data_IF_565439810375
#
_entry.id   IF_565439810375
#
_cell.length_a   1.000
_cell.length_b   1.000
_cell.length_c   1.000
_cell.angle_alpha   90.00
_cell.angle_beta   90.00
_cell.angle_gamma   90.00
#
_symmetry.space_group_name_H-M   'P 1'
#
loop_
_entity.id
_entity.type
_entity.pdbx_description
1 polymer ?
#
# COMPACT_ATOMS: atom_id res chain seq x y z
N UNK A 1 8.34 -8.46 -25.55
CA UNK A 1 7.09 -8.27 -25.67
C UNK A 1 6.78 -6.86 -25.16
N UNK A 2 5.88 -6.14 -25.38
CA UNK A 2 5.23 -4.66 -24.65
C UNK A 2 3.79 -5.46 -23.22
N UNK A 3 4.34 -4.82 -22.64
CA UNK A 3 3.39 -5.18 -21.56
C UNK A 3 2.71 -3.80 -21.13
N UNK A 4 2.72 -2.49 -21.58
CA UNK A 4 2.53 -1.61 -21.30
C UNK A 4 0.92 -1.72 -20.77
N UNK A 5 0.77 -1.25 -20.14
CA UNK A 5 -1.10 -1.37 -19.56
C UNK A 5 -1.65 0.30 -18.81
N UNK A 6 -2.62 0.63 -19.71
CA UNK A 6 -3.30 1.96 -19.30
C UNK A 6 -4.57 2.06 -18.73
N UNK A 7 -5.02 2.34 -16.89
CA UNK A 7 -5.82 2.73 -16.40
C UNK A 7 -6.20 3.14 -15.34
N UNK A 8 -7.86 4.05 -15.85
CA UNK A 8 -7.71 4.94 -14.75
C UNK A 8 -7.05 6.45 -15.34
N UNK A 9 -6.51 6.74 -16.77
CA UNK A 9 -5.78 7.81 -16.47
C UNK A 9 -3.84 7.75 -16.49
N UNK A 10 -3.53 6.24 -15.80
CA UNK A 10 -2.35 6.23 -15.71
C UNK A 10 -1.80 5.23 -16.62
N UNK A 11 -0.82 5.39 -16.68
CA UNK A 11 0.36 4.26 -17.38
C UNK A 11 1.55 3.89 -16.46
N UNK A 12 1.21 2.23 -16.95
CA UNK A 12 1.96 1.17 -15.73
C UNK A 12 2.95 0.59 -17.23
N UNK A 13 4.11 0.73 -16.61
CA UNK A 13 5.63 -0.29 -18.09
C UNK A 13 4.95 -1.91 -17.74
N UNK A 14 4.07 -2.27 -17.02
CA UNK A 14 3.50 -3.88 -16.90
C UNK A 14 2.11 -4.24 -16.30
N UNK A 15 1.59 -4.80 -16.57
CA UNK A 15 0.41 -5.25 -15.29
C UNK A 15 0.59 -5.75 -13.85
N UNK A 16 1.60 -5.86 -13.33
CA UNK A 16 2.20 -6.52 -12.36
C UNK A 16 2.12 -5.20 -11.02
N UNK A 17 1.26 -5.77 -10.19
CA UNK A 17 0.93 -4.48 -8.94
C UNK A 17 0.97 -5.66 -7.60
N UNK A 18 1.82 -5.69 -6.19
CA UNK A 18 1.47 -5.88 -5.25
C UNK A 18 -0.06 -5.61 -4.84
N UNK A 19 -0.70 -6.95 -4.52
CA UNK A 19 -1.47 -6.80 -3.73
C UNK A 19 -1.89 -5.75 -2.00
N UNK A 20 -2.63 -5.10 -1.65
CA UNK A 20 -2.52 -4.29 -0.31
C UNK A 20 -2.13 -5.38 0.59
N UNK A 21 -1.19 -5.23 1.37
CA UNK A 21 -1.03 -6.39 2.53
C UNK A 21 0.22 -6.51 3.06
N UNK A 22 1.13 -7.50 4.00
CA UNK A 22 2.17 -7.31 4.78
C UNK A 22 3.25 -6.66 4.04
N UNK A 23 3.33 -7.00 2.52
CA UNK A 23 4.55 -6.69 1.95
C UNK A 23 5.03 -5.30 1.36
N UNK A 24 3.65 -5.02 1.72
CA UNK A 24 3.54 -2.66 1.73
C UNK A 24 3.35 -1.97 2.40
N UNK A 25 4.00 -2.55 3.83
CA UNK A 25 3.42 -2.27 5.22
C UNK A 25 4.34 -0.21 5.57
N UNK A 26 5.56 -0.57 4.92
CA UNK A 26 6.33 0.80 5.51
C UNK A 26 6.86 1.08 4.14
N UNK A 27 8.25 2.46 4.53
CA UNK A 27 8.76 2.75 3.22
C UNK A 27 9.89 1.81 2.07
N UNK A 28 10.76 0.92 2.97
CA UNK A 28 11.66 0.05 3.00
C UNK A 28 11.00 -0.93 2.06
N UNK A 29 9.70 -1.70 2.49
CA UNK A 29 9.55 -2.41 1.76
C UNK A 29 8.67 -1.80 0.32
N UNK A 30 8.10 -0.07 0.28
CA UNK A 30 7.96 0.14 -0.79
C UNK A 30 8.80 0.29 -2.26
N UNK A 31 10.06 0.61 -1.13
CA UNK A 31 10.95 0.84 -2.11
C UNK A 31 11.65 -0.41 -2.95
N UNK A 32 11.62 -1.43 -1.83
CA UNK A 32 12.02 -2.46 -2.45
C UNK A 32 11.09 -3.40 -3.25
N UNK A 33 10.07 -3.05 -3.11
CA UNK A 33 9.01 -3.14 -4.51
C UNK A 33 8.87 -2.75 -5.86
N UNK A 34 9.50 -1.64 -5.57
CA UNK A 34 9.40 -0.42 -6.38
C UNK A 34 10.84 -1.26 -7.30
N UNK A 35 11.96 -1.60 -6.55
CA UNK A 35 13.53 -2.08 -7.29
C UNK A 35 12.99 -3.67 -8.32
N UNK A 36 12.17 -4.26 -7.83
CA UNK A 36 11.90 -5.31 -8.50
C UNK A 36 10.86 -5.21 -9.92
N UNK A 37 10.89 -4.33 -9.70
CA UNK A 37 10.22 -4.36 -11.85
C UNK A 37 8.54 -4.29 -11.69
N UNK A 38 7.54 -4.10 -10.90
CA UNK A 38 6.62 -4.24 -10.87
C UNK A 38 5.99 -2.62 -11.39
N UNK A 39 4.98 -2.49 -12.42
CA UNK A 39 4.49 -1.43 -13.34
C UNK A 39 3.63 -0.37 -12.40
N UNK A 40 3.36 -0.88 -10.91
CA UNK A 40 2.74 0.04 -9.84
C UNK A 40 3.14 -0.63 -8.50
N UNK A 41 2.61 0.30 -7.63
CA UNK A 41 3.03 0.07 -6.17
C UNK A 41 1.37 0.51 -5.22
N UNK A 42 1.03 -0.66 -4.68
CA UNK A 42 -0.15 -0.22 -3.82
C UNK A 42 0.30 -0.39 -2.32
N UNK A 43 0.35 0.46 -1.29
CA UNK A 43 0.02 0.70 0.02
C UNK A 43 -0.66 -0.25 0.83
N UNK A 44 -0.05 -0.95 1.76
CA UNK A 44 -0.80 -1.54 2.99
C UNK A 44 -2.53 -0.21 3.25
N UNK A 45 -2.95 -0.95 3.77
CA UNK A 45 -4.37 -0.35 3.89
C UNK A 45 -4.21 0.26 5.42
N UNK A 46 -4.34 1.93 4.95
CA UNK A 46 -4.41 2.79 5.76
C UNK A 46 -5.51 3.65 6.42
N UNK A 47 -5.46 3.55 7.93
CA UNK A 47 -6.49 3.68 8.86
C UNK A 47 -6.45 4.90 9.65
N UNK A 48 -7.34 5.31 10.29
CA UNK A 48 -7.58 5.99 11.11
C UNK A 48 -6.64 5.92 12.47
N UNK A 49 -7.11 4.62 12.82
CA UNK A 49 -6.57 4.01 14.32
C UNK A 49 -5.65 2.93 14.32
N UNK A 50 -5.02 2.69 14.89
CA UNK A 50 -3.66 1.09 14.90
C UNK A 50 -4.94 0.04 14.82
N UNK A 51 -4.99 -1.44 14.41
CA UNK A 51 -5.63 -2.27 14.48
C UNK A 51 -5.09 -3.16 16.18
N UNK A 52 -5.87 -4.26 16.41
CA UNK A 52 -5.52 -4.64 17.52
C UNK A 52 -5.47 -6.06 17.01
N UNK A 53 -4.13 -6.50 16.51
CA UNK A 53 -4.59 -7.77 15.52
C UNK A 53 -3.73 -9.13 16.73
N UNK A 54 -4.31 -10.18 17.04
CA UNK A 54 -4.19 -11.13 17.88
C UNK A 54 -3.22 -12.08 17.18
N UNK A 55 -1.78 -12.29 17.47
CA UNK A 55 -0.89 -12.91 16.85
C UNK A 55 -0.55 -14.37 17.33
N UNK A 56 -0.55 -15.41 16.41
CA UNK A 56 0.17 -15.27 15.17
C UNK A 56 -0.99 -15.33 14.45
N UNK A 57 -1.20 -14.49 13.20
CA UNK A 57 -2.24 -13.70 12.22
C UNK A 57 -2.08 -14.00 11.19
N UNK A 58 -0.73 -14.86 10.72
CA UNK A 58 -0.56 -14.93 9.58
C UNK A 58 -0.08 -16.74 9.36
N UNK A 59 -0.67 -17.60 9.00
CA UNK A 59 0.01 -19.07 8.80
C UNK A 59 0.22 -19.16 7.45
N UNK A 60 1.63 -20.00 6.80
CA UNK A 60 1.96 -20.34 5.61
C UNK A 60 1.89 -21.83 5.66
N UNK A 61 0.80 -22.55 4.63
CA UNK A 61 1.14 -23.63 4.38
C UNK A 61 1.82 -24.03 2.83
N UNK A 62 1.71 -25.66 2.59
CA UNK A 62 2.56 -25.71 1.69
C UNK A 62 2.13 -24.71 0.22
N UNK A 63 1.12 -24.62 -0.31
CA UNK A 63 0.36 -24.36 -1.37
C UNK A 63 -0.39 -23.07 -1.14
N UNK A 64 -0.79 -22.35 0.02
CA UNK A 64 -1.44 -21.84 0.37
C UNK A 64 -1.16 -20.62 1.95
N UNK A 65 -1.34 -19.40 1.68
CA UNK A 65 -1.30 -18.47 2.82
C UNK A 65 -2.74 -18.29 3.32
N UNK A 66 -2.94 -18.29 4.47
CA UNK A 66 -3.97 -17.58 5.39
C UNK A 66 -3.95 -16.85 5.92
N UNK A 67 -4.26 -15.61 6.15
CA UNK A 67 -3.91 -14.81 7.11
C UNK A 67 -5.77 -14.22 7.68
N UNK A 68 -5.47 -13.52 8.84
CA UNK A 68 -6.46 -12.55 9.51
C UNK A 68 -5.78 -11.38 10.32
N UNK A 69 -4.85 -10.97 9.65
CA UNK A 69 -4.31 -9.54 9.41
C UNK A 69 -4.90 -8.42 8.97
N UNK A 70 -5.19 -7.44 9.86
CA UNK A 70 -5.98 -6.47 9.69
C UNK A 70 -5.26 -4.85 8.55
N UNK A 71 -5.74 -3.59 8.88
CA UNK A 71 -4.66 -3.32 7.84
C UNK A 71 -3.67 -2.99 8.67
N UNK A 72 -2.86 -1.16 8.42
CA UNK A 72 -1.53 -1.32 8.58
C UNK A 72 -1.19 -0.87 9.90
N UNK A 73 -0.54 -1.76 10.68
CA UNK A 73 0.28 -1.61 12.00
C UNK A 73 0.32 0.16 12.42
N UNK A 74 0.92 0.76 11.51
CA UNK A 74 1.67 2.35 11.35
C UNK A 74 0.03 3.13 11.51
N UNK A 75 0.60 3.98 12.30
CA UNK A 75 -0.24 5.15 12.10
C UNK A 75 -0.72 6.05 10.95
N UNK A 76 -1.53 6.61 10.77
CA UNK A 76 -1.88 7.74 9.58
C UNK A 76 -0.72 8.43 10.11
N UNK A 77 -0.38 9.55 10.90
CA UNK A 77 0.29 10.06 10.86
C UNK A 77 1.93 10.02 10.44
N UNK A 78 2.25 8.57 10.92
CA UNK A 78 3.70 7.72 10.40
C UNK A 78 3.36 8.10 8.98
N UNK A 79 2.16 7.34 8.09
CA UNK A 79 2.29 7.48 7.15
C UNK A 79 2.21 8.57 5.96
N UNK A 80 1.94 9.72 6.46
CA UNK A 80 1.37 11.05 6.10
C UNK A 80 2.96 11.71 6.33
N UNK A 81 3.80 11.91 7.44
CA UNK A 81 5.26 12.38 7.67
C UNK A 81 6.66 11.73 7.15
N UNK A 82 6.34 10.16 7.40
CA UNK A 82 7.65 9.73 7.17
C UNK A 82 7.41 9.11 5.77
N UNK A 83 6.53 8.13 5.89
CA UNK A 83 6.71 6.94 4.64
C UNK A 83 6.07 7.53 3.16
N UNK A 84 4.82 7.78 3.15
CA UNK A 84 4.68 8.80 2.13
C UNK A 84 5.20 9.79 1.35
N UNK A 85 6.13 10.84 2.24
CA UNK A 85 6.59 11.60 1.75
C UNK A 85 8.28 11.33 1.33
N UNK A 86 8.87 10.19 1.80
CA UNK A 86 10.08 9.47 1.75
C UNK A 86 9.53 8.70 0.51
N UNK A 87 8.59 8.10 0.14
CA UNK A 87 8.49 7.38 -1.15
C UNK A 87 8.52 8.33 -2.24
N UNK A 88 7.25 9.20 -2.09
CA UNK A 88 7.23 10.00 -2.90
C UNK A 88 8.42 10.28 -3.99
N UNK A 89 9.39 11.18 -2.77
CA UNK A 89 10.54 11.38 -3.33
C UNK A 89 11.40 10.96 -4.89
N UNK A 90 11.33 9.34 -3.86
CA UNK A 90 11.90 8.77 -4.96
C UNK A 90 11.10 7.69 -6.09
N UNK A 91 9.76 7.78 -5.85
CA UNK A 91 8.86 7.04 -6.73
C UNK A 91 9.02 7.02 -8.16
N UNK A 92 9.03 6.14 -9.30
CA UNK A 92 9.40 6.26 -10.24
C UNK A 92 7.71 5.50 -10.92
N UNK A 93 7.03 5.13 -10.88
CA UNK A 93 5.67 4.47 -11.59
C UNK A 93 4.75 4.77 -10.20
N UNK A 94 3.26 4.76 -10.86
CA UNK A 94 2.40 4.73 -10.71
C UNK A 94 2.18 4.04 -8.81
N UNK A 95 1.33 4.73 -7.71
CA UNK A 95 1.33 4.80 -6.54
C UNK A 95 -0.15 4.56 -6.13
N UNK A 96 -0.58 3.71 -5.77
CA UNK A 96 -1.75 3.08 -5.51
C UNK A 96 -2.49 3.44 -3.63
N UNK A 97 -3.09 4.51 -2.85
CA UNK A 97 -2.84 4.30 -1.80
C UNK A 97 -4.32 3.88 -1.51
N UNK A 98 -4.19 2.08 -0.56
CA UNK A 98 -5.02 1.75 -0.35
C UNK A 98 -5.71 2.68 1.42
N UNK A 99 -6.94 2.77 1.44
CA UNK A 99 -7.34 3.24 2.31
C UNK A 99 -8.87 2.26 2.89
N UNK A 100 -9.06 2.82 4.14
CA UNK A 100 -10.44 1.69 4.70
C UNK A 100 -10.91 2.49 6.13
N UNK A 101 -11.77 2.44 6.88
CA UNK A 101 -12.95 1.38 6.04
C UNK A 101 -14.54 2.39 5.98
N UNK A 102 -14.24 3.28 6.96
CA UNK A 102 -15.83 3.41 7.38
C UNK A 102 -15.91 5.31 6.52
N UNK A 103 -17.53 5.73 6.41
CA UNK A 103 -17.24 7.03 5.90
C UNK A 103 -16.66 8.11 6.83
N UNK A 104 -16.70 8.16 7.90
CA UNK A 104 -16.39 8.81 8.85
C UNK A 104 -14.73 8.47 8.73
N UNK A 105 -14.55 7.31 8.48
CA UNK A 105 -12.50 7.84 8.47
C UNK A 105 -12.25 8.09 6.73
N UNK A 106 -13.11 7.78 6.18
CA UNK A 106 -12.87 8.86 4.67
C UNK A 106 -12.72 9.98 4.55
N UNK A 107 -13.68 10.75 5.32
CA UNK A 107 -14.04 12.34 5.58
C UNK A 107 -12.18 12.83 6.57
N UNK A 108 -11.78 11.56 6.93
CA UNK A 108 -10.26 12.39 7.29
C UNK A 108 -8.89 11.66 7.13
N UNK A 109 -9.39 10.45 6.13
CA UNK A 109 -8.32 9.63 5.55
C UNK A 109 -8.04 10.49 3.92
N UNK A 110 -8.93 10.60 3.15
CA UNK A 110 -9.15 11.22 2.00
C UNK A 110 -8.03 12.65 2.29
N UNK A 111 -8.37 13.53 2.57
CA UNK A 111 -7.60 15.30 2.66
C UNK A 111 -6.45 14.82 3.01
N UNK A 112 -6.15 14.06 3.94
CA UNK A 112 -4.59 13.81 4.75
C UNK A 112 -3.86 12.85 3.49
N UNK A 113 -3.93 12.26 2.94
CA UNK A 113 -3.45 11.21 1.48
C UNK A 113 -3.71 11.80 0.49
N UNK A 114 -4.35 12.71 -0.13
CA UNK A 114 -4.42 12.99 -1.66
C UNK A 114 -3.61 13.76 -1.96
N UNK A 115 -2.44 14.51 -1.21
CA UNK A 115 -1.30 14.80 -1.73
C UNK A 115 -0.26 14.11 -2.61
N UNK A 116 -0.72 12.53 -2.20
CA UNK A 116 0.20 11.43 -2.29
C UNK A 116 -0.82 10.41 -3.66
N UNK A 117 -1.61 10.66 -4.42
CA UNK A 117 -2.55 10.00 -4.56
C UNK A 117 -3.36 10.41 -6.34
#
# INVERSE_FOLDING_TARGET
MMLETRFDGLVFENPLLPASGPLNGDFDKLRFLQDQGLGGIVTKTISTHEPKIPKPCIYGGKDIIQNSELWSEHSLDCWVNDFLPAFWKIKNRPLIVSVGYTQEDMAILIPALDPFA
#
